data_IF_496654502420
#
_entry.id   IF_496654502420
#
_cell.length_a   1.000
_cell.length_b   1.000
_cell.length_c   1.000
_cell.angle_alpha   90.00
_cell.angle_beta   90.00
_cell.angle_gamma   90.00
#
_symmetry.space_group_name_H-M   'P 1'
#
loop_
_entity.id
_entity.type
_entity.pdbx_description
1 polymer ?
#
# COMPACT_ATOMS: atom_id res chain seq x y z
N UNK A 1 7.14 10.65 22.63
CA UNK A 1 5.79 10.99 22.82
C UNK A 1 4.99 11.17 21.71
N UNK A 2 4.11 10.80 21.14
CA UNK A 2 2.28 11.42 20.70
C UNK A 2 1.58 10.63 20.45
N UNK A 3 0.86 9.90 21.32
CA UNK A 3 -0.86 9.45 20.50
C UNK A 3 -0.96 7.80 20.41
N UNK A 4 -0.31 7.30 21.06
CA UNK A 4 -1.84 6.09 21.42
C UNK A 4 -2.67 6.77 21.86
N UNK A 5 -4.15 6.57 21.12
CA UNK A 5 -5.29 6.98 20.92
C UNK A 5 -5.55 8.16 20.58
N UNK A 6 -6.39 8.33 19.01
CA UNK A 6 -7.21 9.05 18.48
C UNK A 6 -8.52 7.80 18.75
N UNK A 7 -9.45 7.51 19.05
CA UNK A 7 -10.87 7.43 19.25
C UNK A 7 -10.90 5.71 18.27
N UNK A 8 -11.37 4.66 19.03
CA UNK A 8 -11.92 3.65 18.67
C UNK A 8 -13.59 3.83 18.62
N UNK A 9 -13.80 5.12 17.92
CA UNK A 9 -15.39 5.53 18.02
C UNK A 9 -15.13 6.48 16.48
N UNK A 10 -15.62 6.17 15.72
CA UNK A 10 -17.20 6.11 15.35
C UNK A 10 -17.56 5.11 14.56
N UNK A 11 -18.66 4.10 14.37
CA UNK A 11 -19.55 3.91 13.61
C UNK A 11 -18.91 3.18 12.28
N UNK A 12 -18.66 1.72 12.86
CA UNK A 12 -18.84 0.64 12.18
C UNK A 12 -20.59 0.67 11.60
N UNK A 13 -20.65 0.95 10.45
CA UNK A 13 -22.19 0.84 9.20
C UNK A 13 -22.21 2.12 9.14
N UNK A 14 -22.27 1.68 7.74
CA UNK A 14 -22.22 2.68 6.72
C UNK A 14 -21.66 3.99 6.22
N UNK A 15 -20.22 3.10 5.76
CA UNK A 15 -19.54 4.23 4.27
C UNK A 15 -20.02 3.78 3.62
N UNK A 16 -21.23 4.10 2.79
CA UNK A 16 -21.88 4.01 1.29
C UNK A 16 -20.98 5.49 0.88
N UNK A 17 -20.86 6.54 1.61
CA UNK A 17 -20.04 7.76 0.97
C UNK A 17 -18.95 7.85 0.93
N UNK A 18 -18.37 8.24 -0.55
CA UNK A 18 -17.12 7.59 -0.71
C UNK A 18 -16.16 9.06 -0.35
N UNK A 19 -17.00 10.16 -0.09
CA UNK A 19 -16.52 11.45 0.53
C UNK A 19 -15.50 11.10 2.04
N UNK A 20 -16.34 10.72 3.26
CA UNK A 20 -15.74 10.53 4.57
C UNK A 20 -14.48 9.47 4.12
N UNK A 21 -14.94 7.76 3.18
CA UNK A 21 -13.84 7.46 3.24
C UNK A 21 -13.16 8.02 2.27
N UNK A 22 -12.76 8.71 1.41
CA UNK A 22 -11.63 9.56 1.26
C UNK A 22 -10.84 10.48 1.93
N UNK A 23 -11.59 11.14 2.96
CA UNK A 23 -11.38 12.25 3.74
C UNK A 23 -10.20 11.35 4.99
N UNK A 24 -10.91 10.31 5.33
CA UNK A 24 -10.19 8.90 6.27
C UNK A 24 -8.73 8.99 5.70
N UNK A 25 -8.15 8.41 4.90
CA UNK A 25 -7.42 7.59 3.84
C UNK A 25 -6.39 9.10 3.36
N UNK A 26 -6.81 10.09 3.04
CA UNK A 26 -5.70 11.40 3.01
C UNK A 26 -5.43 12.09 4.61
N UNK A 27 -6.07 11.82 5.89
CA UNK A 27 -5.56 12.04 7.24
C UNK A 27 -4.52 11.28 7.75
N UNK A 28 -4.99 9.96 7.34
CA UNK A 28 -3.79 8.87 7.28
C UNK A 28 -2.94 9.02 7.02
N UNK A 29 -2.70 9.36 5.29
CA UNK A 29 -1.72 9.92 4.57
C UNK A 29 -1.04 11.11 5.22
N UNK A 30 -1.74 12.15 5.57
CA UNK A 30 -0.73 13.44 6.00
C UNK A 30 -0.21 13.13 7.25
N UNK A 31 -0.42 12.73 8.36
CA UNK A 31 -0.26 12.04 9.51
C UNK A 31 0.72 11.01 9.33
N UNK A 32 1.36 10.15 8.30
CA UNK A 32 2.36 9.88 7.61
C UNK A 32 3.24 9.98 7.20
N UNK A 33 2.95 11.12 6.87
CA UNK A 33 3.98 11.87 5.76
C UNK A 33 4.37 11.64 4.63
N UNK A 34 2.64 10.92 4.01
CA UNK A 34 2.91 10.63 2.67
C UNK A 34 2.39 11.70 1.54
N UNK A 35 2.64 12.82 2.14
CA UNK A 35 2.55 13.97 0.92
C UNK A 35 0.95 13.45 0.35
N UNK A 36 -0.68 12.85 0.47
CA UNK A 36 -1.57 12.99 0.54
C UNK A 36 -1.47 11.46 -0.87
N UNK A 37 -0.30 10.92 -0.78
CA UNK A 37 -0.19 9.83 -1.92
C UNK A 37 -0.98 8.71 -0.64
N UNK A 38 -1.32 7.10 -1.18
CA UNK A 38 -2.43 6.33 -0.78
C UNK A 38 -1.87 5.35 -0.14
N UNK A 39 -1.85 5.03 1.19
CA UNK A 39 -1.56 4.69 2.54
C UNK A 39 -1.16 3.16 2.04
N UNK A 40 0.01 2.38 2.03
CA UNK A 40 0.33 0.95 1.48
C UNK A 40 -0.78 0.19 2.81
N UNK A 41 -1.13 -0.79 2.25
CA UNK A 41 -1.64 -2.09 2.71
C UNK A 41 -0.88 -2.08 4.50
N UNK A 42 0.35 -2.89 4.23
CA UNK A 42 1.10 -2.55 4.93
C UNK A 42 1.22 -1.95 6.52
N UNK A 43 1.02 -0.44 6.03
CA UNK A 43 1.29 1.17 7.07
C UNK A 43 -0.57 1.00 7.70
N UNK A 44 -1.44 0.51 6.74
CA UNK A 44 -2.89 0.52 7.50
C UNK A 44 -3.31 -0.85 8.72
N UNK A 45 -2.52 -2.07 7.92
CA UNK A 45 -2.62 -2.77 8.60
C UNK A 45 -2.09 -2.30 10.25
N UNK A 46 -0.79 -1.92 10.35
CA UNK A 46 0.13 -1.92 11.21
C UNK A 46 -0.21 -0.81 12.08
N UNK A 47 -0.98 0.28 11.61
CA UNK A 47 -1.48 1.14 12.44
C UNK A 47 -3.34 0.84 12.48
N UNK A 48 -3.77 -0.63 12.59
CA UNK A 48 -4.88 -1.21 13.03
C UNK A 48 -6.49 -0.82 12.17
N UNK A 49 -5.92 -0.44 10.98
CA UNK A 49 -7.19 -0.29 10.26
C UNK A 49 -7.40 -1.51 9.24
N UNK A 50 -7.38 -2.48 10.24
CA UNK A 50 -7.60 -3.55 9.18
C UNK A 50 -9.33 -3.54 8.64
N UNK A 51 -10.08 -2.92 9.45
CA UNK A 51 -11.38 -2.82 8.55
C UNK A 51 -11.79 -1.76 7.54
N UNK A 52 -10.52 -0.97 7.70
CA UNK A 52 -10.35 0.01 6.13
C UNK A 52 -10.08 -0.86 5.22
N UNK A 53 -9.26 -2.03 5.48
CA UNK A 53 -8.32 -2.62 4.40
C UNK A 53 -9.38 -3.71 3.76
N UNK A 54 -10.48 -4.14 4.22
CA UNK A 54 -11.04 -5.21 4.09
C UNK A 54 -12.89 -4.11 3.48
N UNK A 55 -12.94 -3.19 3.92
CA UNK A 55 -13.34 -2.05 3.25
C UNK A 55 -13.35 -1.61 1.42
N UNK A 56 -11.93 -1.34 1.38
CA UNK A 56 -11.36 -1.42 0.42
C UNK A 56 -11.45 -2.62 -0.45
N UNK A 57 -11.05 -3.38 -0.13
CA UNK A 57 -11.00 -4.93 -1.08
C UNK A 57 -12.63 -5.38 -1.22
N UNK A 58 -13.83 -5.33 -0.30
CA UNK A 58 -15.07 -5.39 -0.80
C UNK A 58 -15.99 -4.72 -0.85
N UNK A 59 -16.24 -3.53 -0.91
CA UNK A 59 -16.82 -2.33 -1.54
C UNK A 59 -16.31 -1.49 -2.85
N UNK A 60 -14.71 -1.00 -2.21
CA UNK A 60 -14.19 -0.52 -3.32
C UNK A 60 -13.49 -0.37 -4.17
N UNK A 61 -13.71 -1.91 -4.80
CA UNK A 61 -12.54 -2.56 -5.76
C UNK A 61 -11.51 -2.75 -5.27
N UNK A 62 -11.10 -2.87 -4.68
CA UNK A 62 -9.73 -2.70 -4.09
C UNK A 62 -8.09 -1.90 -3.93
N UNK A 63 -7.14 -1.44 -3.94
CA UNK A 63 -6.43 -0.62 -3.46
C UNK A 63 -5.73 0.14 -4.77
N UNK A 64 -6.15 -0.33 -5.89
CA UNK A 64 -5.35 0.48 -7.10
C UNK A 64 -6.89 0.87 -7.68
N UNK A 65 -8.16 0.46 -7.59
CA UNK A 65 -9.18 1.36 -7.80
C UNK A 65 -9.35 2.65 -6.99
N UNK A 66 -9.10 2.84 -5.77
CA UNK A 66 -9.21 3.38 -4.37
C UNK A 66 -7.68 4.54 -4.89
N UNK A 67 -6.70 4.31 -5.12
CA UNK A 67 -5.73 5.15 -5.59
C UNK A 67 -6.15 5.29 -6.92
N UNK A 68 -6.08 5.02 -7.48
CA UNK A 68 -7.08 6.08 -9.26
C UNK A 68 -7.99 6.50 -8.40
N UNK A 69 -8.92 6.45 -7.77
CA UNK A 69 -10.08 7.48 -7.26
C UNK A 69 -9.29 8.37 -6.64
N UNK A 70 -8.40 8.24 -5.86
CA UNK A 70 -7.61 9.30 -5.32
C UNK A 70 -6.71 10.53 -6.18
N UNK A 71 -6.20 9.88 -7.26
CA UNK A 71 -5.60 10.74 -7.97
C UNK A 71 -4.19 10.34 -7.89
N UNK A 72 -3.81 9.50 -6.96
CA UNK A 72 -2.32 8.75 -6.74
C UNK A 72 -1.73 7.49 -7.55
N UNK A 73 -2.37 7.35 -8.96
CA UNK A 73 -2.33 5.83 -9.41
C UNK A 73 -0.59 5.92 -9.95
N UNK A 74 -0.11 4.63 -9.19
CA UNK A 74 1.34 4.38 -9.73
C UNK A 74 1.35 4.67 -11.11
N UNK A 75 2.10 5.19 -11.88
CA UNK A 75 2.51 4.76 -13.51
C UNK A 75 2.70 3.39 -13.41
N UNK A 76 1.92 3.17 -14.71
CA UNK A 76 1.78 1.56 -14.68
C UNK A 76 3.22 1.24 -15.48
N UNK A 77 3.78 1.86 -16.45
CA UNK A 77 5.30 1.59 -16.75
C UNK A 77 6.25 1.22 -16.15
N UNK A 78 6.27 2.42 -14.82
CA UNK A 78 7.32 2.40 -13.65
C UNK A 78 7.34 0.69 -13.08
N UNK A 79 5.62 0.68 -12.47
CA UNK A 79 5.63 -0.78 -12.18
C UNK A 79 6.36 -1.59 -13.00
N UNK A 80 6.22 -2.12 -14.35
CA UNK A 80 6.67 -2.79 -14.85
C UNK A 80 7.90 -3.14 -15.08
N UNK A 81 8.50 -1.88 -15.19
CA UNK A 81 10.11 -1.69 -15.36
C UNK A 81 10.63 -2.14 -14.02
N UNK A 82 10.07 -1.87 -12.52
CA UNK A 82 10.41 -2.17 -11.35
C UNK A 82 10.28 -3.93 -11.62
N UNK A 83 9.55 -4.59 -11.74
CA UNK A 83 9.07 -5.89 -11.67
C UNK A 83 10.30 -6.33 -12.84
N UNK A 84 10.82 -6.12 -13.58
CA UNK A 84 11.58 -6.71 -14.57
C UNK A 84 12.90 -6.53 -13.92
N UNK A 85 13.33 -5.04 -13.28
CA UNK A 85 14.63 -4.69 -12.48
C UNK A 85 14.88 -5.93 -11.64
N UNK A 86 13.87 -6.08 -10.54
CA UNK A 86 13.69 -6.28 -9.29
C UNK A 86 13.99 -8.43 -9.76
N UNK A 87 13.28 -8.47 -10.75
CA UNK A 87 13.63 -10.04 -11.24
C UNK A 87 15.03 -10.41 -11.75
N UNK A 88 16.01 -9.38 -12.62
CA UNK A 88 17.02 -9.57 -13.26
C UNK A 88 17.95 -9.28 -11.92
N UNK A 89 17.72 -8.68 -10.88
CA UNK A 89 18.54 -8.69 -9.09
C UNK A 89 18.71 -10.05 -8.89
N UNK A 90 17.47 -10.67 -8.72
CA UNK A 90 17.38 -11.60 -8.06
C UNK A 90 18.51 -12.65 -9.26
N UNK A 91 18.13 -12.69 -10.47
CA UNK A 91 19.05 -13.80 -11.03
C UNK A 91 20.20 -13.53 -11.38
N UNK A 92 20.58 -12.63 -10.69
CA UNK A 92 21.99 -11.89 -11.05
C UNK A 92 23.02 -12.39 -9.66
N UNK A 93 21.99 -12.10 -8.66
CA UNK A 93 22.33 -13.13 -7.31
C UNK A 93 22.37 -14.12 -7.17
N UNK A 94 21.60 -15.17 -7.41
CA UNK A 94 22.06 -16.46 -7.98
C UNK A 94 22.80 -16.76 -8.36
N UNK A 95 23.53 -16.00 -9.70
CA UNK A 95 24.50 -16.39 -10.37
C UNK A 95 25.53 -15.85 -9.69
N UNK A 96 25.90 -15.05 -9.26
CA UNK A 96 26.88 -14.87 -8.04
C UNK A 96 27.11 -15.89 -7.09
N UNK A 97 26.31 -16.22 -6.61
CA UNK A 97 25.96 -17.29 -5.72
C UNK A 97 26.64 -18.88 -6.48
N UNK A 98 26.10 -19.33 -7.53
CA UNK A 98 26.89 -20.39 -8.48
C UNK A 98 28.48 -19.65 -8.36
N UNK A 99 28.62 -18.84 -8.94
CA UNK A 99 30.10 -18.46 -9.27
C UNK A 99 31.05 -18.43 -7.85
N UNK A 100 30.33 -18.34 -6.84
CA UNK A 100 31.26 -17.79 -5.63
C UNK A 100 31.32 -19.96 -4.95
N UNK A 101 30.60 -20.43 -5.52
CA UNK A 101 30.28 -22.09 -5.39
C UNK A 101 31.23 -22.29 -6.11
N UNK A 102 31.76 -22.39 -7.24
CA UNK A 102 32.44 -22.88 -8.62
C UNK A 102 31.47 -23.56 -9.30
N UNK A 103 30.31 -23.62 -9.21
CA UNK A 103 29.62 -24.31 -9.63
C UNK A 103 28.53 -23.88 -10.93
N UNK A 104 29.43 -24.88 -11.89
CA UNK A 104 29.37 -23.69 -13.34
C UNK A 104 28.35 -24.95 -14.19
N UNK A 105 27.83 -25.65 -13.69
CA UNK A 105 27.10 -27.05 -14.82
C UNK A 105 25.68 -26.65 -14.40
#
# INVERSE_FOLDING_TARGET
MMLARRLQQLRTGDTEDWSDFNSELRNISRENELEGDMPDTKLLKDLGYGSLVMAIRKKHGGMVAVAAKMGTRKDDHVFDVHKKTSARAKRRQKRQERINMHDFY
#
